data_IF_463045796024
#
_entry.id   IF_463045796024
#
_cell.length_a   1.000
_cell.length_b   1.000
_cell.length_c   1.000
_cell.angle_alpha   90.00
_cell.angle_beta   90.00
_cell.angle_gamma   90.00
#
_symmetry.space_group_name_H-M   'P 1'
#
loop_
_entity.id
_entity.type
_entity.pdbx_description
1 polymer ?
#
# COMPACT_ATOMS: atom_id res chain seq x y z
N UNK A 1 7.75 -29.50 10.27
CA UNK A 1 7.36 -28.30 10.05
C UNK A 1 6.02 -27.91 9.70
N UNK A 2 5.63 -27.64 10.08
CA UNK A 2 4.15 -27.33 9.65
C UNK A 2 3.85 -26.18 8.59
N UNK A 3 3.60 -26.37 7.89
CA UNK A 3 2.73 -25.33 6.98
C UNK A 3 1.79 -24.45 7.08
N UNK A 4 1.70 -24.68 8.20
CA UNK A 4 0.71 -23.58 9.16
C UNK A 4 1.58 -22.36 9.71
N UNK A 5 2.71 -23.01 10.39
CA UNK A 5 3.31 -21.86 11.01
C UNK A 5 4.29 -20.91 9.75
N UNK A 6 4.30 -21.71 8.83
CA UNK A 6 5.14 -20.95 7.99
C UNK A 6 4.41 -19.90 7.25
N UNK A 7 3.19 -20.70 7.34
CA UNK A 7 2.05 -19.31 6.59
C UNK A 7 2.10 -17.97 7.11
N UNK A 8 1.58 -17.94 8.72
CA UNK A 8 1.62 -17.17 9.27
C UNK A 8 3.19 -16.31 9.59
N UNK A 9 4.31 -17.31 9.48
CA UNK A 9 5.37 -16.06 9.27
C UNK A 9 5.39 -15.62 8.40
N UNK A 10 5.01 -16.10 6.99
CA UNK A 10 5.44 -15.57 5.24
C UNK A 10 3.95 -13.99 5.68
N UNK A 11 2.75 -14.42 6.20
CA UNK A 11 1.88 -13.42 6.53
C UNK A 11 2.13 -12.05 6.96
N UNK A 12 3.22 -12.24 8.72
CA UNK A 12 3.78 -11.12 9.30
C UNK A 12 4.57 -10.75 8.74
N UNK A 13 5.70 -11.27 7.68
CA UNK A 13 6.63 -10.98 7.37
C UNK A 13 6.77 -10.38 5.73
N UNK A 14 5.36 -10.07 5.14
CA UNK A 14 4.67 -9.89 3.95
C UNK A 14 3.74 -8.94 3.86
N UNK A 15 3.20 -8.67 5.28
CA UNK A 15 2.05 -7.79 5.54
C UNK A 15 2.12 -6.55 6.49
N UNK A 16 1.57 -5.66 6.70
CA UNK A 16 2.04 -4.37 7.37
C UNK A 16 -0.20 -4.11 7.87
N UNK A 17 0.02 -3.86 8.75
CA UNK A 17 -1.02 -3.14 9.30
C UNK A 17 -0.99 -1.95 9.52
N UNK A 18 -2.13 -0.87 9.27
CA UNK A 18 -2.33 0.23 9.45
C UNK A 18 -1.19 1.17 10.71
N UNK A 19 -1.83 0.56 11.90
CA UNK A 19 -0.69 0.85 13.12
C UNK A 19 0.85 1.01 13.01
N UNK A 20 1.58 -0.17 12.15
CA UNK A 20 2.50 -0.54 12.36
C UNK A 20 3.03 0.18 10.89
N UNK A 21 2.70 0.49 9.93
CA UNK A 21 2.81 1.96 8.89
C UNK A 21 3.00 3.16 9.31
N UNK A 22 1.71 3.58 10.10
CA UNK A 22 1.79 5.16 10.52
C UNK A 22 3.19 5.03 11.82
N UNK A 23 3.87 4.14 12.30
CA UNK A 23 4.41 4.01 13.25
C UNK A 23 5.37 4.36 12.54
N UNK A 24 5.88 3.30 11.74
CA UNK A 24 7.08 3.41 10.32
C UNK A 24 7.28 4.53 9.96
N UNK A 25 5.93 4.85 9.16
CA UNK A 25 6.23 6.86 8.89
C UNK A 25 6.83 7.75 9.76
N UNK A 26 6.25 7.41 11.47
CA UNK A 26 6.49 8.29 11.89
C UNK A 26 7.83 8.20 12.47
N UNK A 27 8.73 7.14 12.49
CA UNK A 27 10.14 6.91 12.81
C UNK A 27 10.94 7.50 11.65
N UNK A 28 10.56 7.45 10.50
CA UNK A 28 11.15 8.10 9.46
C UNK A 28 11.87 6.81 8.81
N UNK A 29 11.41 5.62 8.81
CA UNK A 29 11.37 4.22 8.17
C UNK A 29 11.97 5.05 6.82
N UNK A 30 12.74 4.51 6.10
CA UNK A 30 12.99 4.58 4.02
C UNK A 30 11.98 3.60 3.65
N UNK A 31 10.04 3.99 3.52
CA UNK A 31 9.39 3.53 2.55
C UNK A 31 8.91 3.84 1.15
N UNK A 32 8.93 3.27 0.55
CA UNK A 32 8.04 3.78 -0.62
C UNK A 32 6.77 3.47 -0.24
N UNK A 33 5.97 4.33 -0.22
CA UNK A 33 4.17 3.93 -0.09
C UNK A 33 3.30 4.14 -1.38
N UNK A 34 2.91 2.95 -2.13
CA UNK A 34 2.87 3.16 -3.15
C UNK A 34 1.05 2.42 -3.84
N UNK A 35 0.39 3.55 -3.65
CA UNK A 35 -1.10 3.28 -4.17
C UNK A 35 -1.02 2.94 -5.34
N UNK A 36 -1.67 1.89 -5.84
CA UNK A 36 -1.93 1.25 -6.91
C UNK A 36 -3.24 0.99 -7.56
N UNK A 37 -4.12 1.82 -6.86
CA UNK A 37 -5.53 2.59 -7.53
C UNK A 37 -5.16 3.12 -8.96
N UNK A 38 -6.27 3.62 -9.43
CA UNK A 38 -6.31 4.44 -10.47
C UNK A 38 -6.23 5.67 -10.17
N UNK A 39 -5.41 6.97 -11.15
CA UNK A 39 -5.08 7.67 -10.62
C UNK A 39 -6.28 9.19 -10.34
N UNK A 40 -7.59 8.38 -10.47
CA UNK A 40 -8.82 9.37 -10.34
C UNK A 40 -8.90 9.28 -8.54
N UNK A 41 -8.53 7.46 -7.99
CA UNK A 41 -8.97 7.37 -6.70
C UNK A 41 -7.42 7.93 -6.34
N UNK A 42 -6.85 8.49 -6.37
CA UNK A 42 -5.88 8.64 -5.82
C UNK A 42 -5.99 10.12 -5.67
N UNK A 43 -6.52 10.83 -6.53
CA UNK A 43 -6.35 12.04 -6.63
C UNK A 43 -7.50 12.50 -5.56
N UNK A 44 -8.26 11.47 -5.68
CA UNK A 44 -9.44 12.08 -4.37
C UNK A 44 -9.18 12.26 -3.03
N UNK A 45 -8.29 11.28 -2.85
CA UNK A 45 -7.52 10.69 -1.49
C UNK A 45 -6.53 9.78 -1.27
N UNK A 46 -5.65 10.06 -0.66
CA UNK A 46 -4.78 9.42 -0.70
C UNK A 46 -3.96 9.44 0.92
N UNK A 47 -3.04 8.41 1.14
CA UNK A 47 -2.06 8.30 1.84
C UNK A 47 -1.33 9.26 1.97
N UNK A 48 -0.77 10.58 3.07
CA UNK A 48 0.31 11.24 2.61
C UNK A 48 1.89 10.55 2.31
N UNK A 49 2.53 11.01 1.24
CA UNK A 49 3.53 10.85 0.94
C UNK A 49 3.38 9.46 0.20
N UNK A 50 2.20 9.11 -0.69
CA UNK A 50 2.28 7.70 -0.94
C UNK A 50 2.11 8.58 -2.60
N UNK A 51 3.43 7.54 -4.01
CA UNK A 51 3.32 7.66 -4.71
C UNK A 51 2.12 7.39 -5.45
N UNK A 52 1.19 7.39 -6.72
CA UNK A 52 0.43 6.77 -7.26
C UNK A 52 1.02 5.90 -8.50
N UNK A 53 0.96 4.78 -8.43
CA UNK A 53 1.76 3.91 -9.45
C UNK A 53 0.66 2.43 -9.20
N UNK A 54 -0.41 2.97 -10.60
CA UNK A 54 -1.85 1.73 -11.01
C UNK A 54 -0.74 0.24 -11.38
N UNK A 55 -1.74 -0.21 -10.92
CA UNK A 55 -0.49 -1.76 -10.45
C UNK A 55 -0.39 -2.59 -11.93
N UNK A 56 -1.35 -1.79 -12.93
CA UNK A 56 -1.48 -2.41 -14.28
C UNK A 56 -0.27 -1.49 -15.11
N UNK A 57 0.29 -0.69 -14.58
CA UNK A 57 1.29 -0.03 -15.27
C UNK A 57 2.33 0.18 -14.20
N UNK A 58 2.83 -0.83 -13.92
CA UNK A 58 4.29 -0.70 -12.86
C UNK A 58 5.04 -1.55 -14.22
N UNK A 59 6.19 -1.19 -14.09
CA UNK A 59 7.38 -1.53 -15.31
C UNK A 59 8.23 -0.91 -14.53
N UNK A 60 9.51 -1.52 -15.19
CA UNK A 60 10.83 -0.78 -14.70
C UNK A 60 10.86 0.93 -15.09
N UNK A 61 10.48 1.18 -16.09
CA UNK A 61 10.16 2.57 -16.36
C UNK A 61 9.38 3.42 -15.05
N UNK A 62 8.33 3.20 -15.12
CA UNK A 62 7.43 3.70 -13.80
C UNK A 62 7.75 3.70 -12.39
N UNK A 63 8.78 2.59 -12.25
CA UNK A 63 9.39 2.57 -10.85
C UNK A 63 10.50 2.65 -10.99
N UNK A 64 11.36 3.54 -12.08
CA UNK A 64 12.71 3.62 -12.03
C UNK A 64 13.29 4.83 -11.04
N UNK A 65 12.39 5.72 -10.04
CA UNK A 65 12.63 6.66 -9.09
C UNK A 65 12.73 5.93 -7.96
N UNK A 66 12.18 5.27 -8.01
CA UNK A 66 12.27 4.12 -6.50
C UNK A 66 13.72 3.39 -6.41
N UNK A 67 13.80 4.05 -4.70
CA UNK A 67 15.56 3.13 -4.32
C UNK A 67 14.85 1.89 -3.85
N UNK A 68 15.58 0.55 -4.84
CA UNK A 68 15.45 -0.74 -4.32
C UNK A 68 15.70 -1.39 -2.67
N UNK A 69 16.55 -0.11 -2.05
CA UNK A 69 17.27 -0.23 -0.71
C UNK A 69 15.80 -0.27 0.32
N UNK A 70 14.79 0.69 -0.27
CA UNK A 70 13.96 0.64 0.71
C UNK A 70 12.86 -0.06 0.60
N UNK A 71 12.16 0.02 1.56
CA UNK A 71 10.58 -1.05 1.64
C UNK A 71 9.41 -0.32 0.53
N UNK A 72 8.98 -0.85 -0.46
CA UNK A 72 8.00 -0.89 -0.49
C UNK A 72 6.48 -1.09 -0.04
N UNK A 73 5.56 -0.26 0.39
CA UNK A 73 4.35 -1.20 0.94
C UNK A 73 2.99 -0.23 -0.02
N UNK A 74 2.62 -1.39 -0.63
CA UNK A 74 1.55 -1.52 -1.62
C UNK A 74 0.54 -1.56 -1.16
N UNK A 75 -0.97 -0.05 -1.20
CA UNK A 75 -2.10 -0.58 -0.54
C UNK A 75 -2.92 0.01 -1.83
N UNK A 76 -4.58 -0.96 -1.48
CA UNK A 76 -5.66 -0.60 -2.10
C UNK A 76 -6.95 0.68 -1.63
N UNK A 77 -7.66 0.63 -1.70
CA UNK A 77 -9.18 0.89 -0.71
C UNK A 77 -9.30 -0.10 0.54
N UNK A 78 -9.13 -1.02 0.10
CA UNK A 78 -9.73 -1.95 1.50
C UNK A 78 -9.50 -3.61 1.02
N UNK A 79 -9.98 -4.05 1.69
CA UNK A 79 -10.15 -6.01 2.33
C UNK A 79 -10.87 -6.25 0.59
N UNK A 80 -11.83 -5.79 0.04
CA UNK A 80 -12.67 -6.20 -1.05
C UNK A 80 -11.27 -5.85 -2.60
N UNK A 81 -10.47 -5.02 -2.38
CA UNK A 81 -9.88 -4.49 -3.58
C UNK A 81 -8.78 -5.71 -3.62
N UNK A 82 -7.95 -6.47 -4.51
CA UNK A 82 -6.94 -6.89 -4.42
C UNK A 82 -5.76 -6.14 -5.86
N UNK A 83 -5.91 -5.08 -5.87
CA UNK A 83 -5.02 -4.26 -6.20
C UNK A 83 -3.81 -4.24 -5.85
N UNK A 84 -3.62 -4.03 -4.18
CA UNK A 84 -2.27 -4.18 -3.53
C UNK A 84 -1.87 -5.19 -3.49
N UNK A 85 -2.41 -6.73 -3.83
CA UNK A 85 -2.08 -7.90 -3.82
C UNK A 85 -1.26 -8.04 -4.86
N UNK A 86 -1.72 -7.77 -6.32
CA UNK A 86 -1.72 -7.14 -7.74
C UNK A 86 0.24 -6.24 -7.94
N UNK A 87 -0.20 -5.57 -6.99
CA UNK A 87 0.99 -4.38 -6.98
C UNK A 87 1.93 -4.91 -6.71
N UNK A 88 1.75 -5.34 -5.27
CA UNK A 88 2.95 -6.18 -4.34
C UNK A 88 3.66 -7.22 -5.72
N UNK A 89 3.17 -7.87 -6.08
CA UNK A 89 3.71 -8.85 -6.78
C UNK A 89 4.34 -8.57 -7.76
N UNK A 90 3.85 -7.54 -8.84
CA UNK A 90 4.26 -7.00 -9.68
C UNK A 90 5.65 -6.37 -8.97
N UNK A 91 5.70 -5.43 -7.86
CA UNK A 91 6.78 -5.23 -7.69
C UNK A 91 7.91 -5.98 -7.42
N UNK A 92 7.21 -6.80 -6.52
CA UNK A 92 8.38 -7.74 -5.72
C UNK A 92 9.07 -8.33 -7.28
N UNK A 93 8.45 -8.88 -8.46
CA UNK A 93 9.16 -9.15 -9.60
C UNK A 93 10.12 -7.79 -10.28
N UNK A 94 9.63 -6.66 -9.46
CA UNK A 94 10.77 -6.11 -10.28
C UNK A 94 12.15 -5.19 -9.73
N UNK A 95 11.92 -6.47 -8.46
CA UNK A 95 13.43 -6.65 -7.72
C UNK A 95 13.51 -6.32 -6.31
N UNK A 96 11.92 -5.14 -6.32
CA UNK A 96 11.79 -4.75 -4.63
C UNK A 96 11.38 -5.28 -3.51
N UNK A 97 11.87 -5.35 -2.47
CA UNK A 97 11.15 -6.03 -1.19
C UNK A 97 9.79 -5.24 -0.89
N UNK A 98 8.81 -5.83 -0.59
CA UNK A 98 6.96 -5.61 -0.25
C UNK A 98 6.82 -5.93 0.59
N UNK A 99 5.81 -4.86 1.77
CA UNK A 99 5.03 -5.19 2.18
C UNK A 99 3.81 -4.60 1.55
N UNK A 100 2.41 -5.39 1.87
CA UNK A 100 0.78 -4.92 1.37
C UNK A 100 0.26 -4.33 2.89
N UNK A 101 -0.32 -3.53 2.70
CA UNK A 101 -1.35 -3.07 4.03
C UNK A 101 -2.14 -3.60 3.94
N UNK A 102 -2.66 -3.99 5.15
CA UNK A 102 -4.06 -4.98 5.02
C UNK A 102 -4.62 -3.49 5.55
N UNK A 103 -6.12 -4.10 5.17
CA UNK A 103 -7.22 -3.19 4.91
C UNK A 103 -7.09 -1.18 4.12
N UNK A 104 -6.19 -1.70 3.50
CA UNK A 104 -5.33 -0.23 2.73
C UNK A 104 -6.31 1.03 2.65
N UNK A 105 -6.68 1.92 2.53
CA UNK A 105 -7.08 3.50 2.53
C UNK A 105 -8.28 3.39 3.39
N UNK A 106 -9.29 2.38 3.63
CA UNK A 106 -10.32 2.08 4.66
C UNK A 106 -9.99 2.41 5.71
N UNK A 107 -9.14 1.18 6.26
CA UNK A 107 -8.85 1.19 7.70
C UNK A 107 -8.18 2.22 8.16
N UNK A 108 -6.88 2.65 7.60
CA UNK A 108 -6.26 4.16 7.71
C UNK A 108 -6.92 5.14 8.09
N UNK A 109 -8.34 5.57 7.30
CA UNK A 109 -9.32 6.72 7.49
C UNK A 109 -9.87 6.45 8.84
N UNK A 110 -10.41 4.73 8.83
CA UNK A 110 -11.04 4.31 9.92
C UNK A 110 -10.26 4.95 11.36
N UNK A 111 -9.02 4.23 11.73
CA UNK A 111 -8.57 4.60 12.56
C UNK A 111 -7.96 6.12 12.75
N UNK A 112 -8.84 6.94 12.21
CA UNK A 112 -8.08 8.29 12.20
C UNK A 112 -6.98 9.08 11.87
N UNK A 113 -6.23 8.59 10.70
CA UNK A 113 -5.03 8.58 10.26
C UNK A 113 -4.93 9.54 9.08
N UNK A 114 -3.63 10.77 9.04
CA UNK A 114 -4.41 12.01 7.67
C UNK A 114 -4.69 11.31 6.21
N UNK A 115 -5.14 12.41 5.19
CA UNK A 115 -5.16 11.54 4.21
C UNK A 115 -4.93 12.99 3.25
N UNK A 116 -4.45 13.34 2.08
CA UNK A 116 -4.17 14.13 1.13
C UNK A 116 -5.39 13.84 -0.15
N UNK A 117 -5.23 14.75 -0.48
CA UNK A 117 -6.30 14.80 -1.95
C UNK A 117 -7.67 15.78 -2.37
N UNK A 118 -8.09 15.80 -3.05
CA UNK A 118 -9.26 16.93 -3.36
C UNK A 118 -10.90 16.45 -2.35
N UNK A 119 -10.52 15.03 -1.79
CA UNK A 119 -11.81 14.61 -1.12
C UNK A 119 -11.47 14.31 0.32
N UNK A 120 -10.27 14.68 0.91
CA UNK A 120 -10.28 13.69 1.86
C UNK A 120 -10.72 13.77 3.44
N UNK A 121 -11.70 14.25 3.03
CA UNK A 121 -13.19 13.45 4.70
C UNK A 121 -13.80 13.17 4.13
N UNK A 122 -14.00 11.69 2.91
CA UNK A 122 -14.81 11.02 2.41
C UNK A 122 -14.92 9.84 3.71
N UNK A 123 -16.09 9.02 3.91
CA UNK A 123 -16.41 8.18 5.03
C UNK A 123 -15.36 7.17 4.97
N UNK A 124 -15.50 6.81 5.83
CA UNK A 124 -15.00 4.94 6.11
C UNK A 124 -15.98 4.00 5.20
N UNK A 125 -15.29 3.13 4.56
CA UNK A 125 -15.98 2.49 3.63
C UNK A 125 -16.39 2.27 2.42
N UNK A 126 -15.84 3.78 1.88
CA UNK A 126 -15.89 4.61 0.56
C UNK A 126 -15.59 3.38 -0.14
N UNK A 127 -15.57 2.56 -1.15
CA UNK A 127 -14.89 1.84 -2.21
C UNK A 127 -14.87 2.74 -3.29
N UNK A 128 -13.39 3.31 -3.42
CA UNK A 128 -13.02 3.45 -5.17
C UNK A 128 -11.82 2.46 -5.81
N UNK A 129 -12.20 1.23 -4.77
CA UNK A 129 -11.18 0.25 -5.82
C UNK A 129 -11.59 0.12 -7.37
N UNK A 130 -10.83 -0.10 -8.58
CA UNK A 130 -10.85 -0.34 -9.19
C UNK A 130 -10.11 -0.83 -10.45
#
# INVERSE_FOLDING_TARGET
MDDQAQYYKAKLQYEIDVWDLNEALGRGDKIHLVDTRSPEAYGRSHIPGAVNIPHRTMSTTTTAHLDKEALVVTYCDGIRCNGSTKGALNMVQLGFRVKELIGGLDCWRYDGYPVDGLAPAQPAGSCGCS
#
